data_IF_890110996514
#
_entry.id   IF_890110996514
#
_cell.length_a   1.000
_cell.length_b   1.000
_cell.length_c   1.000
_cell.angle_alpha   90.00
_cell.angle_beta   90.00
_cell.angle_gamma   90.00
#
_symmetry.space_group_name_H-M   'P 1'
#
loop_
_entity.id
_entity.type
_entity.pdbx_description
1 polymer ?
#
# COMPACT_ATOMS: atom_id res chain seq x y z
N UNK A 1 7.85 27.47 6.96
CA UNK A 1 6.60 26.71 7.61
C UNK A 1 5.91 25.90 6.53
N UNK A 2 5.89 24.70 7.01
CA UNK A 2 5.07 23.05 6.31
C UNK A 2 3.60 23.63 6.05
N UNK A 3 2.76 24.87 6.12
CA UNK A 3 1.17 24.62 6.06
C UNK A 3 1.56 25.84 5.52
N UNK A 4 1.79 27.17 4.98
CA UNK A 4 1.75 28.16 4.42
C UNK A 4 1.09 28.18 2.96
N UNK A 5 1.56 27.41 2.37
CA UNK A 5 0.82 27.41 1.16
C UNK A 5 -0.16 26.14 0.86
N UNK A 6 -1.08 25.61 1.48
CA UNK A 6 -2.16 24.74 1.08
C UNK A 6 -2.86 25.50 0.01
N UNK A 7 -3.66 24.70 -0.72
CA UNK A 7 -4.90 24.99 -1.56
C UNK A 7 -5.85 24.40 -0.66
N UNK A 8 -6.81 24.69 -0.45
CA UNK A 8 -8.04 24.06 0.33
C UNK A 8 -8.40 22.75 0.03
N UNK A 9 -9.03 21.88 0.46
CA UNK A 9 -8.98 20.71 0.84
C UNK A 9 -7.95 19.73 -0.70
N UNK A 10 -6.90 19.78 -0.38
CA UNK A 10 -5.48 19.15 -1.50
C UNK A 10 -4.67 19.13 -0.70
N UNK A 11 -3.98 17.67 -0.05
CA UNK A 11 -3.02 17.57 1.06
C UNK A 11 -1.77 17.22 0.09
N UNK A 12 -1.73 16.80 -1.27
CA UNK A 12 -0.76 16.51 -1.87
C UNK A 12 -1.25 16.99 -3.36
N UNK A 13 -0.34 17.50 -4.07
CA UNK A 13 -0.71 18.64 -5.29
C UNK A 13 -0.05 17.29 -6.42
N UNK A 14 1.11 16.17 -6.07
CA UNK A 14 1.00 14.98 -6.99
C UNK A 14 1.44 14.13 -6.31
N UNK A 15 1.00 13.01 -7.13
CA UNK A 15 1.55 11.80 -6.08
C UNK A 15 2.48 10.95 -7.02
N UNK A 16 3.74 11.95 -7.69
CA UNK A 16 4.83 11.58 -8.72
C UNK A 16 5.73 10.74 -7.78
N UNK A 17 5.64 11.30 -6.75
CA UNK A 17 6.72 10.54 -5.09
C UNK A 17 6.86 8.92 -5.46
N UNK A 18 5.51 8.91 -5.27
CA UNK A 18 5.17 7.36 -4.60
C UNK A 18 5.27 6.29 -6.24
N UNK A 19 5.42 7.08 -7.05
CA UNK A 19 5.79 6.30 -8.49
C UNK A 19 6.88 5.85 -8.12
N UNK A 20 8.01 6.93 -8.23
CA UNK A 20 9.31 7.16 -8.16
C UNK A 20 10.05 6.23 -7.45
N UNK A 21 9.67 6.39 -6.16
CA UNK A 21 10.12 5.71 -4.94
C UNK A 21 10.57 4.63 -4.83
N UNK A 22 9.88 3.59 -5.41
CA UNK A 22 9.77 1.93 -6.20
C UNK A 22 10.31 2.01 -6.81
N UNK A 23 10.77 3.01 -7.85
CA UNK A 23 11.56 2.37 -9.00
C UNK A 23 12.85 2.39 -8.36
N UNK A 24 13.32 3.89 -8.01
CA UNK A 24 14.55 3.48 -7.11
C UNK A 24 14.79 2.61 -5.87
N UNK A 25 14.21 2.21 -4.94
CA UNK A 25 14.39 0.95 -4.12
C UNK A 25 14.30 -0.24 -4.65
N UNK A 26 13.75 -0.87 -5.89
CA UNK A 26 13.67 -1.83 -6.17
C UNK A 26 14.27 -1.53 -8.21
N UNK A 27 15.14 -0.76 -7.99
CA UNK A 27 15.79 0.03 -9.39
C UNK A 27 16.16 -1.98 -10.21
N UNK A 28 16.69 -2.95 -9.65
CA UNK A 28 16.88 -4.40 -10.15
C UNK A 28 15.59 -4.89 -10.90
N UNK A 29 14.27 -4.58 -10.51
CA UNK A 29 13.30 -5.50 -10.62
C UNK A 29 12.21 -4.04 -11.72
N UNK A 30 11.25 -5.13 -12.80
CA UNK A 30 10.71 -4.82 -13.69
C UNK A 30 9.13 -3.98 -12.68
N UNK A 31 8.99 -2.79 -13.23
CA UNK A 31 8.10 -2.10 -12.47
C UNK A 31 6.71 -2.14 -13.73
N UNK A 32 5.61 -2.78 -13.59
CA UNK A 32 4.35 -2.58 -14.73
C UNK A 32 2.94 -1.55 -13.84
N UNK A 33 3.12 -0.10 -14.40
CA UNK A 33 2.01 0.46 -14.01
C UNK A 33 0.30 0.13 -14.73
N UNK A 34 -0.61 1.10 -14.09
CA UNK A 34 -1.84 0.93 -14.79
C UNK A 34 -1.56 2.24 -15.81
N UNK A 35 -2.11 2.15 -17.10
CA UNK A 35 -2.24 3.26 -17.70
C UNK A 35 -2.89 4.41 -16.83
N UNK A 36 -2.09 5.46 -16.46
CA UNK A 36 -2.62 6.66 -16.00
C UNK A 36 -1.88 8.00 -16.78
N UNK A 37 -2.97 8.30 -17.75
CA UNK A 37 -1.89 9.63 -18.14
C UNK A 37 -1.35 10.79 -17.52
N UNK A 38 -1.69 11.24 -16.43
CA UNK A 38 -1.29 12.44 -15.86
C UNK A 38 0.06 12.32 -14.70
N UNK A 39 0.22 10.51 -14.77
CA UNK A 39 1.49 10.03 -14.11
C UNK A 39 2.11 9.50 -15.07
N UNK A 40 1.83 9.08 -16.12
CA UNK A 40 2.81 8.92 -17.15
C UNK A 40 3.17 10.09 -17.66
N UNK A 41 2.49 10.96 -17.59
CA UNK A 41 3.31 12.92 -18.18
C UNK A 41 4.24 13.04 -16.91
N UNK A 42 3.91 13.28 -15.68
CA UNK A 42 4.61 13.36 -14.57
C UNK A 42 6.10 12.42 -14.34
N UNK A 43 5.49 11.21 -14.54
CA UNK A 43 6.79 10.84 -14.37
C UNK A 43 8.22 10.76 -15.84
N UNK A 44 7.67 11.24 -16.85
CA UNK A 44 8.19 11.36 -17.91
C UNK A 44 9.07 12.70 -18.12
N UNK A 45 8.59 13.94 -17.01
CA UNK A 45 9.42 14.71 -16.68
C UNK A 45 11.08 14.56 -15.81
N UNK A 46 11.07 13.87 -15.62
CA UNK A 46 12.22 13.09 -14.66
C UNK A 46 13.21 12.20 -15.39
N UNK A 47 14.56 12.42 -15.36
CA UNK A 47 15.33 11.38 -15.74
C UNK A 47 15.82 10.35 -14.55
N UNK A 48 15.96 9.17 -14.38
CA UNK A 48 15.91 8.27 -13.20
C UNK A 48 17.76 8.09 -13.61
N UNK A 49 18.23 8.36 -12.84
CA UNK A 49 19.94 8.13 -12.81
C UNK A 49 20.25 7.89 -11.98
N UNK A 50 21.03 6.24 -12.21
CA UNK A 50 21.99 5.81 -10.88
C UNK A 50 23.22 5.74 -10.85
N UNK A 51 24.10 6.42 -10.29
CA UNK A 51 25.48 6.96 -10.69
C UNK A 51 25.92 7.62 -11.38
N UNK A 52 24.71 8.43 -12.38
CA UNK A 52 25.08 9.59 -13.22
C UNK A 52 24.74 8.75 -14.32
N UNK A 53 23.69 7.05 -14.46
CA UNK A 53 24.01 6.90 -15.20
C UNK A 53 22.24 6.22 -15.47
N UNK A 54 21.48 7.09 -16.84
CA UNK A 54 20.19 6.77 -16.60
C UNK A 54 19.75 5.33 -16.61
N UNK A 55 18.52 5.52 -16.06
CA UNK A 55 18.09 4.29 -16.30
C UNK A 55 16.69 3.95 -16.52
N UNK A 56 15.62 2.88 -16.79
CA UNK A 56 14.35 2.40 -17.21
C UNK A 56 13.67 1.85 -16.58
N UNK A 57 13.37 1.23 -15.71
CA UNK A 57 13.44 -0.11 -15.16
C UNK A 57 11.38 -0.31 -15.18
N UNK A 58 10.33 0.74 -15.81
CA UNK A 58 9.35 0.74 -15.73
C UNK A 58 8.13 0.67 -17.13
N UNK A 59 7.02 0.01 -16.89
CA UNK A 59 6.64 0.37 -18.54
C UNK A 59 5.08 0.83 -17.70
N UNK A 60 3.94 1.51 -18.89
CA UNK A 60 2.45 1.47 -18.48
C UNK A 60 1.76 0.38 -19.56
N UNK A 61 0.97 -0.30 -19.10
CA UNK A 61 0.04 -1.16 -19.29
C UNK A 61 -1.04 -0.75 -19.47
N UNK A 62 -2.37 -1.21 -19.51
CA UNK A 62 -3.57 -1.25 -19.81
C UNK A 62 -3.91 -2.40 -18.64
N UNK A 63 -4.49 -2.65 -18.01
CA UNK A 63 -4.71 -3.53 -16.27
C UNK A 63 -5.90 -4.41 -16.95
N UNK A 64 -6.75 -4.23 -17.89
CA UNK A 64 -7.28 -5.31 -18.58
C UNK A 64 -6.24 -6.23 -19.19
N UNK A 65 -5.04 -5.76 -19.79
CA UNK A 65 -4.40 -6.90 -20.56
C UNK A 65 -3.18 -7.38 -19.31
N UNK A 66 -3.03 -6.91 -18.55
CA UNK A 66 -1.82 -7.39 -17.16
C UNK A 66 -2.80 -7.70 -16.12
N UNK A 67 -2.99 -9.37 -15.98
CA UNK A 67 -3.34 -9.96 -14.82
C UNK A 67 -2.75 -9.20 -13.35
N UNK A 68 -1.65 -9.04 -13.31
CA UNK A 68 -0.75 -8.45 -12.13
C UNK A 68 -1.10 -7.50 -11.34
N UNK A 69 -1.55 -6.37 -12.71
CA UNK A 69 -2.33 -4.95 -12.22
C UNK A 69 -3.49 -5.19 -11.58
N UNK A 70 -4.40 -6.02 -12.09
CA UNK A 70 -5.49 -6.28 -11.59
C UNK A 70 -5.56 -7.01 -10.02
N UNK A 71 -4.62 -8.03 -10.15
CA UNK A 71 -4.15 -8.64 -8.58
C UNK A 71 -3.77 -7.80 -8.02
N UNK A 72 -2.99 -6.79 -7.94
CA UNK A 72 -2.31 -5.56 -7.58
C UNK A 72 -3.73 -4.65 -6.47
N UNK A 73 -4.77 -4.39 -7.84
CA UNK A 73 -5.78 -3.69 -7.65
C UNK A 73 -6.63 -3.95 -6.18
N UNK A 74 -6.90 -5.40 -6.65
CA UNK A 74 -7.29 -5.52 -5.15
C UNK A 74 -6.74 -6.48 -3.87
N UNK A 75 -5.60 -6.20 -4.05
CA UNK A 75 -4.87 -6.47 -2.90
C UNK A 75 -4.69 -4.81 -2.58
N UNK A 76 -4.26 -3.85 -3.07
CA UNK A 76 -4.61 -2.63 -2.40
C UNK A 76 -6.08 -2.25 -1.94
N UNK A 77 -7.32 -2.91 -2.32
CA UNK A 77 -8.43 -2.34 -1.91
C UNK A 77 -8.46 -3.28 -0.59
N UNK A 78 -8.49 -4.38 -0.74
CA UNK A 78 -8.32 -5.33 0.11
C UNK A 78 -7.36 -4.47 1.56
N UNK A 79 -6.32 -3.88 1.63
CA UNK A 79 -5.31 -3.55 2.61
C UNK A 79 -6.16 -2.19 2.60
N UNK A 80 -7.00 -1.37 2.05
CA UNK A 80 -7.67 -0.13 1.86
C UNK A 80 -8.85 -0.33 3.13
N UNK A 81 -9.51 -1.28 2.54
CA UNK A 81 -10.56 -1.44 3.59
C UNK A 81 -10.13 -1.79 5.08
N UNK A 82 -9.21 -2.82 5.50
CA UNK A 82 -8.99 -3.36 6.07
C UNK A 82 -7.94 -2.02 7.01
N UNK A 83 -7.63 -1.30 6.47
CA UNK A 83 -6.93 0.10 7.25
C UNK A 83 -8.32 1.08 7.46
N UNK A 84 -9.33 1.52 6.83
CA UNK A 84 -10.80 2.17 6.77
C UNK A 84 -11.71 1.15 8.22
N UNK A 85 -11.39 0.13 8.58
CA UNK A 85 -11.90 -0.45 9.58
C UNK A 85 -11.24 -0.50 10.59
N UNK A 86 -9.99 -0.44 10.77
CA UNK A 86 -8.71 0.05 12.20
C UNK A 86 -8.76 1.44 12.12
N UNK A 87 -9.24 2.59 11.27
CA UNK A 87 -9.46 3.86 11.79
C UNK A 87 -10.99 4.26 11.93
N UNK A 88 -11.82 3.47 12.12
CA UNK A 88 -13.10 3.60 11.98
C UNK A 88 -13.63 3.14 13.38
N UNK A 89 -12.67 1.76 14.02
CA UNK A 89 -13.38 0.80 15.15
C UNK A 89 -12.44 1.40 16.06
N UNK A 90 -13.26 1.38 17.18
CA UNK A 90 -12.33 1.12 18.80
C UNK A 90 -11.85 -0.17 18.75
N UNK A 91 -10.96 -0.32 19.86
CA UNK A 91 -10.28 -1.51 20.39
C UNK A 91 -11.51 -2.36 20.66
N UNK A 92 -12.59 -2.28 21.84
CA UNK A 92 -13.87 -3.17 21.84
C UNK A 92 -14.49 -2.99 20.70
N UNK A 93 -14.50 -2.17 19.75
CA UNK A 93 -15.39 -2.68 18.52
C UNK A 93 -14.87 -3.84 17.60
N UNK A 94 -13.61 -3.69 17.72
CA UNK A 94 -12.45 -4.90 17.01
C UNK A 94 -13.12 -5.95 17.75
N UNK A 95 -12.71 -6.21 18.52
CA UNK A 95 -13.12 -7.06 19.12
C UNK A 95 -14.50 -8.09 19.17
N UNK A 96 -15.36 -6.81 19.27
CA UNK A 96 -16.92 -7.73 19.75
C UNK A 96 -16.88 -7.92 17.57
N UNK A 97 -16.96 -7.20 16.48
CA UNK A 97 -16.86 -7.49 15.04
C UNK A 97 -16.32 -8.82 15.01
N UNK A 98 -14.78 -9.34 15.37
CA UNK A 98 -14.32 -10.40 15.13
C UNK A 98 -14.52 -11.49 15.84
N UNK A 99 -15.26 -11.27 17.08
CA UNK A 99 -15.83 -12.02 17.67
C UNK A 99 -17.32 -12.84 17.17
N UNK A 100 -17.84 -11.85 16.12
CA UNK A 100 -18.70 -12.44 14.94
C UNK A 100 -18.54 -13.12 14.07
N UNK A 101 -17.01 -13.38 14.06
CA UNK A 101 -16.79 -13.67 12.79
C UNK A 101 -17.04 -15.32 12.27
N UNK A 102 -17.78 -15.86 11.59
CA UNK A 102 -17.87 -17.45 10.67
C UNK A 102 -16.06 -17.65 10.65
N UNK A 103 -16.18 -19.38 10.58
CA UNK A 103 -14.91 -19.88 10.65
C UNK A 103 -13.95 -19.46 9.28
N UNK A 104 -15.04 -19.20 8.48
CA UNK A 104 -14.28 -18.50 7.00
C UNK A 104 -13.91 -17.10 6.64
N UNK A 105 -14.45 -16.46 7.57
CA UNK A 105 -14.13 -15.10 8.17
C UNK A 105 -12.70 -15.13 8.77
N UNK A 106 -12.39 -15.98 9.49
CA UNK A 106 -11.91 -16.11 10.21
C UNK A 106 -10.01 -16.68 9.63
N UNK A 107 -10.11 -17.18 8.95
CA UNK A 107 -9.38 -18.21 8.21
C UNK A 107 -8.71 -16.95 6.81
N UNK A 108 -9.80 -16.31 6.41
CA UNK A 108 -9.77 -15.63 5.74
C UNK A 108 -8.85 -14.20 5.82
N UNK A 109 -9.04 -13.73 7.89
CA UNK A 109 -8.37 -12.68 8.20
C UNK A 109 -7.09 -13.21 8.40
N UNK A 110 -6.90 -14.83 8.90
CA UNK A 110 -5.42 -15.13 9.34
C UNK A 110 -4.75 -15.04 8.13
N UNK A 111 -5.18 -15.67 6.53
CA UNK A 111 -4.17 -15.26 5.30
C UNK A 111 -3.75 -13.89 4.75
N UNK A 112 -4.80 -12.88 5.30
CA UNK A 112 -4.35 -11.67 5.27
C UNK A 112 -3.21 -11.17 6.10
N UNK A 113 -3.22 -11.61 7.12
CA UNK A 113 -2.39 -11.11 8.68
C UNK A 113 -0.87 -12.01 8.29
N UNK A 114 -1.02 -13.13 7.39
CA UNK A 114 0.20 -14.16 6.84
C UNK A 114 1.02 -13.53 5.92
N UNK A 115 -0.15 -12.77 4.48
CA UNK A 115 0.28 -12.11 3.72
C UNK A 115 1.04 -10.85 4.51
N UNK A 116 0.43 -10.22 4.63
CA UNK A 116 1.17 -9.00 6.01
C UNK A 116 2.94 -9.53 6.15
N UNK A 117 2.76 -10.20 7.21
CA UNK A 117 3.73 -10.92 8.02
C UNK A 117 4.87 -11.65 6.83
N UNK A 118 4.47 -12.65 5.95
CA UNK A 118 5.44 -12.84 4.47
C UNK A 118 5.95 -11.25 4.02
N UNK A 119 5.34 -10.40 3.38
CA UNK A 119 6.00 -9.23 2.75
C UNK A 119 6.63 -8.70 3.70
N UNK A 120 6.58 -8.59 4.96
CA UNK A 120 7.46 -7.86 5.70
C UNK A 120 9.16 -8.92 6.26
N UNK A 121 8.19 -10.03 6.36
CA UNK A 121 9.39 -11.03 6.29
C UNK A 121 10.98 -11.04 5.09
N UNK A 122 10.07 -10.98 3.87
CA UNK A 122 10.55 -11.28 2.69
C UNK A 122 11.49 -10.17 2.66
N UNK A 123 10.78 -8.75 2.60
CA UNK A 123 11.78 -7.58 2.19
C UNK A 123 11.03 -6.37 2.84
N UNK A 124 11.43 -5.88 4.40
CA UNK A 124 11.18 -4.76 5.03
C UNK A 124 10.55 -3.70 3.95
N UNK A 125 10.97 -3.23 2.66
CA UNK A 125 10.89 -2.19 1.89
C UNK A 125 9.38 -2.35 1.59
N UNK A 126 8.39 -4.14 1.26
CA UNK A 126 7.52 -4.30 0.75
C UNK A 126 6.08 -3.89 1.26
N UNK A 127 6.72 -3.30 2.69
CA UNK A 127 5.81 -2.69 3.18
C UNK A 127 6.18 -1.40 4.22
N UNK A 128 5.53 0.06 3.10
CA UNK A 128 5.92 1.31 3.16
C UNK A 128 4.96 1.90 3.66
N UNK A 129 4.49 2.27 4.64
CA UNK A 129 3.09 2.76 5.05
C UNK A 129 3.69 3.93 6.45
N UNK A 130 2.81 4.52 6.70
CA UNK A 130 2.81 6.24 8.10
C UNK A 130 1.44 5.42 8.30
N UNK A 131 1.56 4.85 9.67
CA UNK A 131 1.01 4.30 10.61
C UNK A 131 0.83 5.69 11.80
N UNK A 132 -0.48 5.86 12.05
CA UNK A 132 -0.38 6.01 13.85
C UNK A 132 -0.34 4.80 14.96
N UNK A 133 0.39 5.26 16.09
CA UNK A 133 0.65 4.73 17.27
C UNK A 133 -0.65 3.72 17.47
N UNK A 134 -1.62 4.79 17.24
CA UNK A 134 -3.16 4.07 17.62
C UNK A 134 -3.65 2.54 16.66
N UNK A 135 -2.53 2.89 15.20
CA UNK A 135 -3.57 2.11 14.16
C UNK A 135 -2.60 0.74 14.40
N UNK A 136 -1.13 1.56 14.62
CA UNK A 136 -0.39 -0.03 14.88
C UNK A 136 -0.63 -0.98 16.32
N UNK A 137 -1.30 -0.15 17.59
CA UNK A 137 -2.05 -1.27 18.55
C UNK A 137 -2.87 -1.70 18.11
N UNK A 138 -3.81 -1.19 16.91
CA UNK A 138 -5.15 -1.69 16.68
C UNK A 138 -4.66 -3.26 15.56
N UNK A 139 -3.79 -2.82 15.22
CA UNK A 139 -3.47 -4.28 14.09
C UNK A 139 -3.10 -5.27 15.01
N UNK A 140 -2.01 -5.48 15.92
CA UNK A 140 -1.58 -6.02 16.96
C UNK A 140 -2.56 -6.69 17.88
N UNK A 141 -3.51 -6.04 18.39
CA UNK A 141 -4.77 -6.44 19.07
C UNK A 141 -5.37 -7.67 17.96
N UNK A 142 -5.76 -7.54 16.48
CA UNK A 142 -6.32 -8.20 15.66
C UNK A 142 -5.37 -8.92 15.81
N UNK A 143 -4.12 -9.38 15.55
CA UNK A 143 -2.66 -10.36 15.68
C UNK A 143 -3.20 -11.07 17.19
N UNK A 144 -3.37 -10.90 18.33
CA UNK A 144 -3.46 -11.04 19.13
C UNK A 144 -4.81 -11.96 19.78
N UNK A 145 -5.70 -11.26 18.97
CA UNK A 145 -6.92 -12.09 19.09
C UNK A 145 -6.58 -13.77 18.36
N UNK A 146 -6.15 -13.46 17.81
CA UNK A 146 -5.75 -14.60 16.29
C UNK A 146 -4.87 -15.63 16.78
N UNK A 147 -3.79 -15.50 17.90
CA UNK A 147 -2.88 -15.89 18.35
C UNK A 147 -2.54 -17.04 19.50
N UNK A 148 -3.89 -17.12 19.84
CA UNK A 148 -4.80 -17.64 20.89
C UNK A 148 -5.65 -18.58 20.72
#
# INVERSE_FOLDING_TARGET
PFIMDEKDHVLLENFTHFYLAPLYKFKNSNHIFDNENDVQTAIGEYRLLDNGVEFKNYVFEDSKNDILIQVSDVLVGLVGKMTAFINTHTHSEIREVIGQFSDIQLVNLDNYLDLINKSDFKNKAFLHNVDSYEEVNKMQLISDIRNK
#
